data_IF_450399517286
#
_entry.id   IF_450399517286
#
_cell.length_a   1.000
_cell.length_b   1.000
_cell.length_c   1.000
_cell.angle_alpha   90.00
_cell.angle_beta   90.00
_cell.angle_gamma   90.00
#
_symmetry.space_group_name_H-M   'P 1'
#
loop_
_entity.id
_entity.type
_entity.pdbx_description
1 polymer ?
#
# COMPACT_ATOMS: atom_id res chain seq x y z
N UNK A 1 -5.07 -18.40 0.96
CA UNK A 1 -5.00 -17.68 2.75
C UNK A 1 -5.25 -18.63 3.61
N UNK A 2 -3.90 -18.65 4.00
CA UNK A 2 -3.64 -19.93 5.06
C UNK A 2 -4.95 -20.85 6.00
N UNK A 3 -6.21 -20.74 5.42
CA UNK A 3 -7.00 -21.47 6.19
C UNK A 3 -7.61 -20.54 7.10
N UNK A 4 -6.97 -18.74 6.95
CA UNK A 4 -7.79 -17.46 7.73
C UNK A 4 -8.84 -16.73 6.30
N UNK A 5 -9.90 -16.02 7.23
CA UNK A 5 -10.18 -15.01 6.51
C UNK A 5 -9.55 -13.93 6.06
N UNK A 6 -10.24 -13.13 5.36
CA UNK A 6 -9.65 -11.57 5.34
C UNK A 6 -9.52 -10.50 6.88
N UNK A 7 -10.22 -10.64 7.13
CA UNK A 7 -10.21 -9.86 8.27
C UNK A 7 -10.03 -10.59 9.56
N UNK A 8 -9.15 -12.08 9.73
CA UNK A 8 -8.79 -12.20 10.58
C UNK A 8 -7.21 -11.75 10.38
N UNK A 9 -6.68 -11.86 9.04
CA UNK A 9 -5.29 -11.27 8.88
C UNK A 9 -5.34 -9.76 9.22
N UNK A 10 -6.10 -9.47 8.45
CA UNK A 10 -6.19 -7.69 9.07
C UNK A 10 -6.68 -7.26 10.41
N UNK A 11 -7.20 -7.91 11.33
CA UNK A 11 -6.67 -7.77 12.57
C UNK A 11 -5.21 -8.43 12.99
N UNK A 12 -4.68 -9.19 12.92
CA UNK A 12 -3.25 -9.45 12.70
C UNK A 12 -1.88 -8.51 12.66
N UNK A 13 -2.51 -8.06 11.55
CA UNK A 13 -1.63 -6.84 10.99
C UNK A 13 -1.91 -5.58 12.07
N UNK A 14 -3.42 -4.74 12.09
CA UNK A 14 -3.36 -4.01 13.05
C UNK A 14 -3.01 -4.49 14.76
N UNK A 15 -3.07 -5.76 14.89
CA UNK A 15 -2.32 -5.94 16.03
C UNK A 15 -1.11 -5.70 16.48
N UNK A 16 -0.47 -6.69 15.22
CA UNK A 16 1.36 -6.31 15.37
C UNK A 16 1.59 -4.72 15.14
N UNK A 17 0.78 -3.97 14.76
CA UNK A 17 0.94 -2.43 14.08
C UNK A 17 0.92 -2.12 15.93
N UNK A 18 -0.13 -2.06 16.82
CA UNK A 18 -0.20 -1.63 17.98
C UNK A 18 0.54 -2.09 18.47
N UNK A 19 0.83 -3.35 18.81
CA UNK A 19 2.20 -3.82 19.95
C UNK A 19 3.68 -2.81 20.01
N UNK A 20 3.75 -2.24 18.17
CA UNK A 20 4.88 -1.22 18.20
C UNK A 20 4.54 0.13 18.93
N UNK A 21 2.60 0.85 18.19
CA UNK A 21 2.50 1.98 18.96
C UNK A 21 0.97 2.16 18.53
N UNK A 22 0.15 2.19 19.30
CA UNK A 22 -0.99 2.19 19.27
C UNK A 22 -1.70 3.14 18.77
N UNK A 23 -1.01 4.32 18.70
CA UNK A 23 -1.00 5.70 18.10
C UNK A 23 -0.76 6.08 16.56
N UNK A 24 -0.63 4.88 15.83
CA UNK A 24 0.06 4.82 14.70
C UNK A 24 -1.10 4.78 13.48
N UNK A 25 -1.24 5.81 12.71
CA UNK A 25 -2.73 5.67 11.88
C UNK A 25 -2.38 4.85 10.81
N UNK A 26 -3.63 4.12 11.04
CA UNK A 26 -3.56 2.81 9.23
C UNK A 26 -4.91 2.94 8.93
N UNK A 27 -5.28 2.52 7.43
CA UNK A 27 -5.82 2.54 6.29
C UNK A 27 -5.64 1.18 5.96
N UNK A 28 -7.29 0.67 6.04
CA UNK A 28 -7.84 -0.92 5.12
C UNK A 28 -8.11 -0.16 3.91
N UNK A 29 -7.67 -0.77 2.32
CA UNK A 29 -7.92 -0.49 1.02
C UNK A 29 -8.34 -1.85 0.73
N UNK A 30 -9.36 -2.51 0.48
CA UNK A 30 -9.36 -3.57 0.14
C UNK A 30 -9.03 -4.01 -1.36
N UNK A 31 -8.74 -3.03 -2.05
CA UNK A 31 -8.11 -3.36 -3.56
C UNK A 31 -6.63 -2.92 -3.39
N UNK A 32 -5.65 -3.46 -3.69
CA UNK A 32 -4.26 -3.69 -4.14
C UNK A 32 -4.13 -2.03 -5.16
N UNK A 33 -4.57 -2.06 -6.14
CA UNK A 33 -4.60 -1.19 -6.82
C UNK A 33 -4.70 -0.09 -6.36
N UNK A 34 -5.33 0.38 -5.81
CA UNK A 34 -6.33 1.65 -4.59
C UNK A 34 -5.54 1.83 -3.98
N UNK A 35 -4.96 0.72 -3.31
CA UNK A 35 -4.24 0.95 -2.08
C UNK A 35 -2.72 1.45 -2.46
N UNK A 36 -2.44 1.15 -3.44
CA UNK A 36 -0.86 1.31 -3.82
C UNK A 36 -1.00 2.99 -4.49
N UNK A 37 -2.21 3.34 -5.59
CA UNK A 37 -2.68 4.70 -6.05
C UNK A 37 -2.51 5.43 -4.69
N UNK A 38 -2.88 5.16 -3.66
CA UNK A 38 -3.62 6.11 -2.59
C UNK A 38 -2.09 6.43 -1.86
N UNK A 39 -1.06 5.34 -1.37
CA UNK A 39 -0.05 5.38 -1.09
C UNK A 39 1.40 6.40 -2.30
N UNK A 40 0.81 6.61 -2.81
CA UNK A 40 1.73 7.16 -4.33
C UNK A 40 1.12 8.69 -3.99
N UNK A 41 0.10 9.06 -3.91
CA UNK A 41 -0.79 9.66 -3.67
C UNK A 41 -0.47 10.91 -2.48
N UNK A 42 -0.17 9.91 -1.54
CA UNK A 42 0.04 10.82 -0.26
C UNK A 42 1.42 10.81 -0.04
N UNK A 43 2.19 10.13 -0.82
CA UNK A 43 3.86 10.27 -0.35
C UNK A 43 4.61 11.91 -1.03
N UNK A 44 5.58 12.10 -0.48
CA UNK A 44 5.85 13.47 -0.17
C UNK A 44 7.44 13.16 -0.55
N UNK A 45 8.53 13.78 -1.17
CA UNK A 45 9.30 13.99 -1.30
C UNK A 45 10.38 12.95 -0.18
N UNK A 46 11.23 12.21 -0.52
CA UNK A 46 11.98 11.82 0.49
C UNK A 46 11.52 10.56 1.50
N UNK A 47 9.92 10.28 0.93
CA UNK A 47 8.96 9.01 1.88
C UNK A 47 9.59 7.99 1.02
N UNK A 48 9.70 6.65 1.63
CA UNK A 48 9.64 5.25 1.42
C UNK A 48 8.56 4.21 1.15
N UNK A 49 8.33 4.19 -0.02
CA UNK A 49 6.66 2.93 -0.37
C UNK A 49 7.45 1.85 0.00
N UNK A 50 6.92 0.84 0.44
CA UNK A 50 6.82 -0.68 0.68
C UNK A 50 5.55 -1.33 0.18
N UNK A 51 5.70 -2.16 -0.39
CA UNK A 51 4.63 -2.90 -1.21
C UNK A 51 5.21 -4.72 -0.97
N UNK A 52 4.45 -4.83 -0.31
CA UNK A 52 4.39 -6.68 -0.16
C UNK A 52 3.25 -7.47 -0.64
N UNK A 53 3.80 -7.70 -2.32
CA UNK A 53 2.79 -8.74 -2.92
C UNK A 53 2.95 -9.99 -3.68
N UNK A 54 2.36 -10.53 -3.84
CA UNK A 54 2.54 -12.26 -4.26
C UNK A 54 2.43 -12.25 -5.53
N UNK A 55 2.16 -10.68 -6.49
CA UNK A 55 1.78 -10.63 -7.93
C UNK A 55 2.80 -9.63 -8.41
N UNK A 56 3.86 -9.57 -8.43
CA UNK A 56 4.94 -8.49 -8.20
C UNK A 56 4.64 -7.49 -9.77
N UNK A 57 4.06 -8.15 -10.78
CA UNK A 57 3.67 -7.31 -12.20
C UNK A 57 2.91 -6.61 -11.35
N UNK A 58 1.92 -6.35 -11.00
CA UNK A 58 0.87 -5.80 -10.81
C UNK A 58 1.14 -4.42 -10.03
N UNK A 59 1.92 -4.61 -9.63
CA UNK A 59 2.48 -3.72 -8.46
C UNK A 59 3.23 -2.64 -9.38
N UNK A 60 4.29 -3.29 -10.71
CA UNK A 60 5.10 -2.73 -11.03
C UNK A 60 4.37 -1.90 -12.26
N UNK A 61 3.41 -2.52 -13.12
CA UNK A 61 2.55 -1.58 -13.38
C UNK A 61 1.80 -0.57 -13.04
N UNK A 62 1.33 -0.61 -11.85
CA UNK A 62 0.41 0.74 -10.97
C UNK A 62 1.71 1.93 -11.15
N UNK A 63 2.98 1.16 -10.43
CA UNK A 63 3.41 2.50 -10.06
C UNK A 63 4.12 2.49 -11.82
N UNK A 64 4.65 2.03 -12.52
CA UNK A 64 5.23 3.05 -13.75
C UNK A 64 4.00 3.60 -14.82
N UNK A 65 2.51 3.11 -14.33
CA UNK A 65 1.70 4.15 -14.74
C UNK A 65 1.53 5.43 -13.82
N UNK A 66 1.98 5.35 -12.99
CA UNK A 66 2.06 6.76 -11.96
C UNK A 66 3.04 7.41 -11.89
N UNK A 67 4.36 7.22 -12.45
CA UNK A 67 5.61 7.79 -12.66
C UNK A 67 5.34 8.36 -14.37
N UNK A 68 4.57 8.04 -15.31
CA UNK A 68 4.22 8.47 -16.57
C UNK A 68 3.53 9.51 -16.25
N UNK A 69 2.22 9.38 -15.58
CA UNK A 69 1.65 10.55 -15.12
C UNK A 69 2.20 11.79 -14.76
N UNK A 70 2.99 11.28 -13.15
CA UNK A 70 3.86 12.40 -13.34
C UNK A 70 4.84 12.91 -13.75
N UNK A 71 5.52 12.46 -15.24
CA UNK A 71 6.66 13.41 -16.06
C UNK A 71 5.41 13.68 -16.55
N UNK A 72 4.47 13.19 -17.47
CA UNK A 72 3.71 14.85 -18.04
C UNK A 72 3.15 15.75 -17.68
N UNK A 73 3.09 15.51 -16.43
CA UNK A 73 2.36 16.81 -15.53
C UNK A 73 3.32 17.55 -15.39
N UNK A 74 4.36 17.32 -15.10
CA UNK A 74 5.86 18.37 -14.72
C UNK A 74 6.44 18.62 -16.72
N UNK A 75 5.80 18.30 -17.86
CA UNK A 75 6.25 18.98 -18.49
C UNK A 75 5.14 19.68 -19.40
#
# INVERSE_FOLDING_TARGET
MRGRTEEEIIDLLVKGIHEVNSSFPYEIISKETEAIAHSIAMAKKGDFVVALSDVVTNAIEVVQYHLDQEIKNNL
#
